data_IF_655970667608
#
_entry.id   IF_655970667608
#
_cell.length_a   1.000
_cell.length_b   1.000
_cell.length_c   1.000
_cell.angle_alpha   90.00
_cell.angle_beta   90.00
_cell.angle_gamma   90.00
#
_symmetry.space_group_name_H-M   'P 1'
#
loop_
_entity.id
_entity.type
_entity.pdbx_description
1 polymer ?
#
# COMPACT_ATOMS: atom_id res chain seq x y z
N UNK A 1 -27.42 -33.44 10.64
CA UNK A 1 -27.57 -32.80 9.26
C UNK A 1 -26.42 -31.84 10.03
N UNK A 2 -25.04 -31.86 9.32
CA UNK A 2 -24.53 -30.88 10.16
C UNK A 2 -23.86 -29.72 9.23
N UNK A 3 -24.61 -28.04 9.62
CA UNK A 3 -24.34 -26.84 9.44
C UNK A 3 -23.16 -26.32 9.71
N UNK A 4 -22.24 -27.29 9.35
CA UNK A 4 -20.71 -26.44 9.51
C UNK A 4 -20.36 -26.01 7.72
N UNK A 5 -20.71 -24.75 7.51
CA UNK A 5 -20.24 -24.12 6.23
C UNK A 5 -19.91 -22.55 6.20
N UNK A 6 -18.58 -22.04 6.70
CA UNK A 6 -18.29 -20.88 6.00
C UNK A 6 -18.96 -19.57 5.84
N UNK A 7 -19.40 -19.08 7.42
CA UNK A 7 -19.11 -17.45 7.70
C UNK A 7 -17.51 -17.77 7.60
N UNK A 8 -16.93 -17.66 6.66
CA UNK A 8 -15.26 -16.86 6.38
C UNK A 8 -15.51 -15.35 7.20
N UNK A 9 -14.85 -15.44 7.89
CA UNK A 9 -14.62 -14.23 9.15
C UNK A 9 -13.91 -13.33 7.93
N UNK A 10 -14.92 -12.23 8.04
CA UNK A 10 -14.44 -11.49 6.37
C UNK A 10 -13.51 -10.68 7.32
N UNK A 11 -12.11 -10.17 7.20
CA UNK A 11 -11.60 -9.72 7.36
C UNK A 11 -11.43 -8.06 7.26
N UNK A 12 -11.34 -7.44 8.62
CA UNK A 12 -11.57 -6.10 8.87
C UNK A 12 -11.05 -5.29 7.89
N UNK A 13 -11.41 -4.61 7.05
CA UNK A 13 -10.29 -3.60 5.91
C UNK A 13 -10.08 -2.55 6.34
N UNK A 14 -9.11 -1.88 6.75
CA UNK A 14 -8.45 -0.89 7.17
C UNK A 14 -8.92 0.44 5.76
N UNK A 15 -9.25 1.47 6.67
CA UNK A 15 -10.02 2.50 5.58
C UNK A 15 -8.23 2.62 5.01
N UNK A 16 -8.50 3.20 3.72
CA UNK A 16 -7.76 3.87 2.48
C UNK A 16 -6.23 4.23 3.04
N UNK A 17 -5.35 4.03 3.06
CA UNK A 17 -3.87 4.69 3.61
C UNK A 17 -3.88 6.06 3.12
N UNK A 18 -3.91 6.67 2.26
CA UNK A 18 -3.72 7.58 1.50
C UNK A 18 -5.14 8.95 2.01
N UNK A 19 -6.35 8.29 1.76
CA UNK A 19 -7.48 9.48 1.82
C UNK A 19 -8.50 9.07 3.03
N UNK A 20 -8.12 8.05 3.32
CA UNK A 20 -8.99 7.72 4.87
C UNK A 20 -10.68 7.21 4.75
N UNK A 21 -10.76 7.25 3.35
CA UNK A 21 -11.98 6.12 3.06
C UNK A 21 -12.33 5.30 2.73
N UNK A 22 -13.42 4.26 3.28
CA UNK A 22 -13.38 3.42 3.08
C UNK A 22 -12.97 2.74 1.84
N UNK A 23 -12.47 1.08 2.07
CA UNK A 23 -12.37 0.72 0.70
C UNK A 23 -13.43 -0.32 0.76
N UNK A 24 -13.16 -1.25 -0.65
CA UNK A 24 -14.28 -2.02 -1.19
C UNK A 24 -13.71 -3.08 -2.26
N UNK A 25 -14.02 -4.50 -1.49
CA UNK A 25 -13.38 -5.66 -1.93
C UNK A 25 -14.44 -6.30 -3.30
N UNK A 26 -13.97 -6.13 -4.31
CA UNK A 26 -14.81 -7.01 -5.38
C UNK A 26 -13.97 -7.64 -6.43
N UNK A 27 -14.85 -8.94 -7.12
CA UNK A 27 -14.26 -9.95 -8.15
C UNK A 27 -14.79 -8.87 -9.73
N UNK A 28 -13.20 -8.89 -9.85
CA UNK A 28 -13.59 -8.63 -11.83
C UNK A 28 -14.52 -9.11 -12.37
N UNK A 29 -15.77 -8.86 -12.59
CA UNK A 29 -16.76 -10.05 -13.15
C UNK A 29 -17.00 -9.14 -15.11
N UNK A 30 -16.00 -8.45 -15.51
CA UNK A 30 -16.09 -7.73 -16.57
C UNK A 30 -15.54 -9.03 -17.64
N UNK A 31 -16.35 -9.98 -18.39
CA UNK A 31 -15.89 -11.22 -19.32
C UNK A 31 -14.57 -10.66 -20.03
N UNK A 32 -14.36 -9.28 -20.96
CA UNK A 32 -13.84 -8.75 -21.64
C UNK A 32 -12.57 -8.27 -21.09
N UNK A 33 -12.61 -8.47 -19.99
CA UNK A 33 -11.36 -7.89 -18.85
C UNK A 33 -10.03 -9.15 -18.77
N UNK A 34 -8.96 -8.66 -19.25
CA UNK A 34 -7.79 -9.67 -19.13
C UNK A 34 -7.40 -10.11 -17.58
N UNK A 35 -8.10 -9.76 -16.72
CA UNK A 35 -8.34 -9.59 -15.08
C UNK A 35 -9.40 -10.20 -14.56
N UNK A 36 -10.31 -10.56 -15.53
CA UNK A 36 -11.82 -11.35 -15.24
C UNK A 36 -12.16 -12.31 -14.29
N UNK A 37 -12.12 -12.37 -13.13
CA UNK A 37 -12.50 -13.58 -12.17
C UNK A 37 -11.03 -13.24 -11.18
N UNK A 38 -10.63 -12.13 -11.46
CA UNK A 38 -9.37 -11.27 -9.93
C UNK A 38 -10.09 -10.64 -9.44
N UNK A 39 -9.76 -10.95 -7.96
CA UNK A 39 -9.99 -10.14 -6.41
C UNK A 39 -9.37 -8.70 -6.50
N UNK A 40 -9.43 -8.01 -6.04
CA UNK A 40 -9.46 -6.59 -6.05
C UNK A 40 -10.54 -5.80 -4.98
N UNK A 41 -9.03 -4.91 -4.09
CA UNK A 41 -9.50 -4.02 -3.42
C UNK A 41 -9.35 -2.78 -3.89
N UNK A 42 -10.26 -2.07 -3.56
CA UNK A 42 -10.32 -0.52 -4.12
C UNK A 42 -10.46 0.43 -3.37
N UNK A 43 -10.28 1.66 -3.63
CA UNK A 43 -10.91 3.08 -2.88
C UNK A 43 -11.22 4.08 -4.13
N UNK A 44 -13.07 4.08 -3.77
CA UNK A 44 -13.82 4.82 -4.79
C UNK A 44 -13.16 6.32 -4.21
N UNK A 45 -12.73 7.08 -3.56
CA UNK A 45 -12.26 8.15 -3.50
C UNK A 45 -10.74 8.84 -4.12
N UNK A 46 -9.90 8.26 -4.22
CA UNK A 46 -9.22 7.96 -4.74
C UNK A 46 -8.23 7.60 -5.76
N UNK A 47 -8.66 6.24 -6.19
CA UNK A 47 -8.44 5.14 -6.88
C UNK A 47 -6.97 4.89 -6.08
N UNK A 48 -7.09 4.61 -5.06
CA UNK A 48 -5.91 3.62 -5.07
C UNK A 48 -6.52 2.23 -4.51
N UNK A 49 -5.75 1.34 -5.15
CA UNK A 49 -6.33 -0.25 -5.60
C UNK A 49 -5.10 -1.40 -4.86
N UNK A 50 -5.42 -2.60 -4.92
CA UNK A 50 -4.28 -4.03 -4.44
C UNK A 50 -3.85 -4.12 -5.92
N UNK A 51 -3.45 -4.86 -5.90
CA UNK A 51 -2.43 -5.69 -7.22
C UNK A 51 -4.25 -6.78 -7.32
N UNK A 52 -4.51 -7.23 -8.83
CA UNK A 52 -5.27 -8.09 -8.72
C UNK A 52 -4.51 -9.53 -8.31
N UNK A 53 -5.72 -10.17 -7.32
CA UNK A 53 -5.16 -11.65 -7.42
C UNK A 53 -6.31 -12.84 -7.65
N UNK A 54 -5.57 -13.65 -8.33
CA UNK A 54 -6.43 -14.63 -8.54
C UNK A 54 -7.10 -15.65 -7.99
N UNK A 55 -7.33 -16.36 -7.52
CA UNK A 55 -7.57 -17.91 -6.69
C UNK A 55 -7.63 -17.69 -5.46
N UNK A 56 -6.77 -18.15 -4.54
CA UNK A 56 -7.50 -18.33 -3.35
C UNK A 56 -6.82 -16.88 -2.63
N UNK A 57 -7.92 -16.12 -1.81
CA UNK A 57 -7.25 -14.64 -1.95
C UNK A 57 -7.42 -14.25 0.12
N UNK A 58 -6.86 -15.38 0.79
CA UNK A 58 -7.20 -15.31 1.96
C UNK A 58 -5.88 -13.93 2.69
N UNK A 59 -5.10 -13.81 2.02
CA UNK A 59 -3.98 -12.83 2.19
C UNK A 59 -4.49 -11.27 1.29
N UNK A 60 -5.38 -11.01 0.91
CA UNK A 60 -5.86 -9.73 0.00
C UNK A 60 -6.12 -8.92 0.77
N UNK A 61 -6.61 -9.09 2.01
CA UNK A 61 -7.10 -7.99 3.43
C UNK A 61 -5.65 -7.76 3.51
N UNK A 62 -4.96 -8.48 3.63
CA UNK A 62 -3.45 -8.43 4.51
C UNK A 62 -2.88 -7.79 3.69
N UNK A 63 -2.92 -7.72 2.40
CA UNK A 63 -1.94 -6.53 1.62
C UNK A 63 -2.39 -5.30 1.55
N UNK A 64 -4.12 -5.23 1.69
CA UNK A 64 -4.51 -3.79 2.06
C UNK A 64 -3.75 -3.18 3.51
N UNK A 65 -4.18 -3.94 4.17
CA UNK A 65 -4.08 -3.66 5.68
C UNK A 65 -2.95 -2.95 5.99
N UNK A 66 -1.51 -4.11 5.66
CA UNK A 66 -0.37 -3.91 5.77
C UNK A 66 0.02 -2.56 5.60
N UNK A 67 -0.85 -1.80 4.36
CA UNK A 67 -0.71 -0.22 4.30
C UNK A 67 -0.90 0.58 4.63
N UNK A 68 -2.29 0.75 6.17
CA UNK A 68 -2.36 1.36 6.47
C UNK A 68 -1.90 1.14 7.96
N UNK A 69 -1.03 0.38 8.05
CA UNK A 69 -0.36 -0.39 9.73
C UNK A 69 1.08 0.83 9.56
N UNK A 70 1.15 1.91 9.12
CA UNK A 70 2.26 2.94 9.60
C UNK A 70 1.60 4.25 8.94
N UNK A 71 0.87 4.95 10.68
CA UNK A 71 0.89 6.26 9.97
C UNK A 71 2.25 7.09 9.74
N UNK A 72 3.14 6.34 10.12
CA UNK A 72 4.58 6.99 10.43
C UNK A 72 5.34 8.12 9.10
N UNK A 73 5.09 7.91 8.58
CA UNK A 73 5.09 8.70 7.53
C UNK A 73 4.82 9.98 7.59
N UNK A 74 3.63 10.88 7.78
CA UNK A 74 3.45 12.07 7.57
C UNK A 74 2.32 12.57 8.87
N UNK A 75 2.67 12.19 9.93
CA UNK A 75 2.21 12.69 11.14
C UNK A 75 3.25 14.19 11.54
N UNK A 76 2.50 14.91 11.71
CA UNK A 76 2.86 16.32 12.45
C UNK A 76 2.03 16.99 13.10
N UNK A 77 2.45 17.85 14.13
CA UNK A 77 1.29 18.87 15.06
C UNK A 77 0.39 19.14 14.36
N UNK A 78 -0.17 19.09 13.60
CA UNK A 78 -1.43 19.76 13.21
C UNK A 78 -2.17 18.24 12.67
N UNK A 79 -1.47 17.16 12.92
CA UNK A 79 -2.32 15.71 12.14
C UNK A 79 -1.84 15.21 11.14
N UNK A 80 -2.10 14.57 10.28
CA UNK A 80 -1.88 13.43 9.49
C UNK A 80 -1.99 14.19 7.87
N UNK A 81 -0.51 14.56 6.96
CA UNK A 81 -0.75 15.32 5.93
C UNK A 81 -1.02 13.72 5.34
N UNK A 82 -1.64 14.22 3.46
CA UNK A 82 -1.86 13.31 2.62
C UNK A 82 -1.04 12.72 1.95
N UNK A 83 0.15 13.88 1.79
CA UNK A 83 1.39 13.54 1.20
C UNK A 83 2.63 14.16 2.28
N UNK A 84 3.88 13.58 1.43
CA UNK A 84 5.16 14.02 2.18
C UNK A 84 5.13 15.58 1.68
N UNK A 85 4.77 16.12 0.34
CA UNK A 85 4.87 17.20 0.37
C UNK A 85 4.22 18.48 0.58
N UNK A 86 2.81 17.91 1.51
CA UNK A 86 1.78 18.48 2.02
C UNK A 86 2.56 19.04 3.39
N UNK A 87 2.99 17.63 4.40
CA UNK A 87 4.14 17.63 5.23
C UNK A 87 4.82 18.63 5.36
N UNK A 88 5.90 18.62 4.18
CA UNK A 88 6.89 19.42 3.72
C UNK A 88 6.62 20.94 3.90
N UNK A 89 5.83 21.13 2.74
CA UNK A 89 5.41 22.61 2.60
C UNK A 89 4.18 23.02 3.99
N UNK A 90 4.17 22.52 5.14
CA UNK A 90 3.23 23.01 6.76
C UNK A 90 4.49 23.15 7.45
N UNK A 91 5.97 23.13 6.80
CA UNK A 91 6.89 22.81 7.51
C UNK A 91 7.01 22.23 8.49
N UNK A 92 5.74 21.07 9.02
CA UNK A 92 6.30 19.72 10.12
C UNK A 92 6.85 18.61 9.58
N UNK A 93 7.44 18.64 8.46
CA UNK A 93 8.25 17.75 8.34
C UNK A 93 9.66 18.65 7.11
N UNK A 94 11.23 18.10 7.87
CA UNK A 94 12.36 19.08 7.06
C UNK A 94 12.82 18.28 6.02
N UNK A 95 13.39 18.87 5.04
CA UNK A 95 13.91 17.84 3.98
C UNK A 95 15.41 18.86 3.62
N UNK A 96 16.05 18.53 3.59
CA UNK A 96 17.31 19.10 3.51
C UNK A 96 17.95 18.73 2.45
N UNK A 97 17.81 20.05 1.16
CA UNK A 97 18.45 19.41 0.28
C UNK A 97 19.89 18.89 -0.24
N UNK A 98 19.67 17.95 -1.19
CA UNK A 98 21.13 17.07 -1.30
C UNK A 98 22.01 17.83 -2.72
N UNK A 99 23.25 18.23 -2.47
CA UNK A 99 23.68 18.55 -3.64
C UNK A 99 23.78 17.25 -4.82
N UNK A 100 24.50 17.95 -6.20
CA UNK A 100 24.81 16.81 -6.66
C UNK A 100 25.59 15.42 -6.28
N UNK A 101 26.86 16.01 -6.04
CA UNK A 101 28.08 15.24 -5.62
C UNK A 101 27.10 14.18 -4.38
N UNK A 102 26.53 14.76 -3.54
CA UNK A 102 25.70 14.00 -2.43
C UNK A 102 24.49 13.07 -2.77
N UNK A 103 24.31 13.08 -4.00
CA UNK A 103 23.44 12.52 -4.45
C UNK A 103 24.07 10.87 -5.50
N UNK A 104 24.91 11.73 -5.75
CA UNK A 104 25.67 10.34 -6.34
C UNK A 104 26.60 9.30 -5.26
N UNK A 105 26.95 9.98 -4.25
CA UNK A 105 27.15 9.05 -2.79
C UNK A 105 26.68 8.65 -2.41
N UNK A 106 25.01 8.80 -2.29
CA UNK A 106 23.54 8.11 -2.01
C UNK A 106 23.33 6.97 -2.65
N UNK A 107 23.28 7.48 -4.33
CA UNK A 107 23.36 6.21 -4.71
C UNK A 107 23.96 5.23 -4.99
N UNK A 108 25.29 5.64 -4.82
CA UNK A 108 26.46 4.55 -4.91
C UNK A 108 26.14 3.80 -3.77
N UNK A 109 25.78 4.09 -2.31
CA UNK A 109 25.60 3.52 -1.37
C UNK A 109 24.40 2.59 -1.50
N UNK A 110 23.64 3.14 -2.03
CA UNK A 110 22.20 1.99 -1.99
C UNK A 110 22.10 1.00 -3.43
N UNK A 111 23.09 0.94 -4.21
CA UNK A 111 23.62 0.15 -5.40
C UNK A 111 24.56 -1.03 -4.26
N UNK A 112 25.78 -0.47 -3.51
CA UNK A 112 26.38 -1.31 -2.93
C UNK A 112 25.50 -2.41 -1.71
N UNK A 113 24.29 -1.45 -1.24
CA UNK A 113 23.46 -2.23 0.01
C UNK A 113 23.00 -3.49 -0.98
N UNK A 114 22.60 -2.78 -2.43
CA UNK A 114 21.27 -4.21 -2.64
C UNK A 114 22.13 -5.84 -2.76
N UNK A 115 23.33 -5.30 -3.38
CA UNK A 115 24.58 -6.30 -3.88
C UNK A 115 24.93 -6.83 -3.05
N UNK A 116 25.49 -6.49 -1.45
CA UNK A 116 25.71 -7.37 -0.41
C UNK A 116 24.35 -7.62 0.78
N UNK A 117 23.13 -7.24 0.08
CA UNK A 117 22.43 -7.72 0.64
C UNK A 117 21.53 -9.40 -0.17
N UNK A 118 21.95 -9.52 -1.03
CA UNK A 118 21.64 -11.05 -2.13
C UNK A 118 20.86 -11.08 -2.16
N UNK A 119 20.19 -11.32 -3.29
CA UNK A 119 18.50 -11.73 -4.04
C UNK A 119 18.18 -13.06 -3.06
N UNK A 120 16.89 -12.84 -2.22
CA UNK A 120 16.61 -14.01 -1.37
C UNK A 120 16.14 -14.78 -2.54
N UNK A 121 15.68 -14.27 -3.81
CA UNK A 121 15.20 -15.14 -4.84
C UNK A 121 16.22 -15.62 -5.68
N UNK A 122 16.44 -16.81 -5.38
CA UNK A 122 16.97 -18.03 -6.89
C UNK A 122 15.71 -19.02 -7.01
#
# INVERSE_FOLDING_TARGET
>A
MSQTSEKLEQVLLLPCPFCGSPPTRFTIEEERDPNHGGDVISCSSCDASTRVVFGENTGLADLWNCRAGSPHAWLGQAGLYRTRFDAVRNYEQSVTPVSAGELFELASKQVLRQLNEGSPHA
#
